data_IF_738830090461
#
_entry.id   IF_738830090461
#
_cell.length_a   1.000
_cell.length_b   1.000
_cell.length_c   1.000
_cell.angle_alpha   90.00
_cell.angle_beta   90.00
_cell.angle_gamma   90.00
#
_symmetry.space_group_name_H-M   'P 1'
#
loop_
_entity.id
_entity.type
_entity.pdbx_description
1 polymer ?
#
# COMPACT_ATOMS: atom_id res chain seq x y z
N UNK A 1 8.71 72.11 45.57
CA UNK A 1 10.15 72.06 44.95
C UNK A 1 10.72 71.21 44.78
N UNK A 2 11.03 70.83 43.61
CA UNK A 2 11.20 69.27 42.76
C UNK A 2 10.39 68.61 42.18
N UNK A 3 9.78 67.99 40.80
CA UNK A 3 11.20 68.24 39.62
C UNK A 3 12.60 66.99 40.20
N UNK A 4 12.59 66.49 38.98
CA UNK A 4 12.38 66.57 37.26
C UNK A 4 11.60 65.01 37.42
N UNK A 5 10.84 64.55 35.95
CA UNK A 5 11.02 63.12 35.36
C UNK A 5 12.43 63.23 34.53
N UNK A 6 12.04 62.16 33.69
CA UNK A 6 12.92 61.58 32.38
C UNK A 6 13.54 60.30 32.85
N UNK A 7 13.09 58.79 32.29
CA UNK A 7 13.63 58.01 31.70
C UNK A 7 12.54 57.56 30.77
N UNK A 8 12.62 57.38 29.29
CA UNK A 8 13.57 56.55 28.34
C UNK A 8 13.49 55.54 28.24
N UNK A 9 12.99 54.53 26.75
CA UNK A 9 13.93 53.40 26.54
C UNK A 9 12.63 52.14 27.01
N UNK A 10 11.75 51.67 26.66
CA UNK A 10 11.73 51.10 25.35
C UNK A 10 12.75 49.86 25.75
N UNK A 11 11.90 48.77 26.07
CA UNK A 11 12.67 47.24 25.41
C UNK A 11 11.87 45.77 26.10
N UNK A 12 11.83 44.95 25.32
CA UNK A 12 11.39 43.81 25.64
C UNK A 12 9.43 43.95 25.78
N UNK A 13 9.01 42.80 24.91
CA UNK A 13 9.78 41.60 24.00
C UNK A 13 8.88 41.52 22.62
N UNK A 14 9.72 41.51 21.35
CA UNK A 14 9.18 41.11 20.67
C UNK A 14 8.94 39.04 20.75
N UNK A 15 7.90 38.94 21.00
CA UNK A 15 7.58 37.42 21.34
C UNK A 15 7.80 36.85 19.70
N UNK A 16 8.77 36.06 19.60
CA UNK A 16 8.80 35.40 18.33
C UNK A 16 8.06 34.23 18.54
N UNK A 17 7.20 34.39 17.64
CA UNK A 17 5.90 33.09 17.23
C UNK A 17 6.98 31.99 16.41
N UNK A 18 7.52 30.86 16.99
CA UNK A 18 8.19 30.15 16.92
C UNK A 18 7.26 29.33 15.53
N UNK A 19 7.43 29.90 14.59
CA UNK A 19 6.42 28.94 13.70
C UNK A 19 6.46 27.52 13.60
N UNK A 20 4.91 27.16 14.01
CA UNK A 20 4.88 25.65 14.15
C UNK A 20 4.68 25.37 12.69
N UNK A 21 5.33 25.05 12.11
CA UNK A 21 5.59 23.84 10.90
C UNK A 21 4.30 22.94 10.57
N UNK A 22 3.06 23.46 10.38
CA UNK A 22 1.73 22.96 10.25
C UNK A 22 1.79 21.72 9.49
N UNK A 23 2.62 20.62 9.68
CA UNK A 23 2.99 19.39 8.97
C UNK A 23 1.96 19.04 8.03
N UNK A 24 1.51 19.14 6.81
CA UNK A 24 1.44 19.28 5.42
C UNK A 24 0.54 17.44 5.92
N UNK A 25 -0.35 17.51 4.68
CA UNK A 25 -0.89 16.34 4.44
C UNK A 25 0.31 15.05 3.93
N UNK A 26 1.21 15.96 3.02
CA UNK A 26 1.99 15.36 2.27
C UNK A 26 3.18 14.76 3.05
N UNK A 27 3.76 15.40 3.95
CA UNK A 27 4.65 15.09 5.09
C UNK A 27 4.27 14.46 5.73
N UNK A 28 2.73 13.91 6.44
CA UNK A 28 2.38 13.06 6.95
C UNK A 28 1.95 11.54 6.23
N UNK A 29 1.84 11.67 4.72
CA UNK A 29 1.55 10.53 4.43
C UNK A 29 2.96 9.97 3.75
N UNK A 30 4.19 10.74 3.43
CA UNK A 30 5.58 10.51 2.89
C UNK A 30 6.48 10.02 4.27
N UNK A 31 6.04 10.22 5.61
CA UNK A 31 6.64 9.97 6.67
C UNK A 31 5.99 8.63 6.91
N UNK A 32 4.47 8.39 6.89
CA UNK A 32 4.07 7.09 7.32
C UNK A 32 4.47 5.87 6.47
N UNK A 33 4.71 6.38 4.62
CA UNK A 33 4.86 5.75 3.99
C UNK A 33 6.55 4.90 4.39
N UNK A 34 7.62 5.82 4.59
CA UNK A 34 8.47 5.59 5.01
C UNK A 34 8.98 4.88 6.04
N UNK A 35 8.16 4.65 7.28
CA UNK A 35 7.94 4.28 8.41
C UNK A 35 7.40 2.57 8.17
N UNK A 36 5.97 2.17 7.28
CA UNK A 36 5.75 1.53 7.13
C UNK A 36 6.37 0.51 6.47
N UNK A 37 7.40 1.03 5.47
CA UNK A 37 7.95 0.73 4.43
C UNK A 37 8.88 0.34 5.07
N UNK A 38 9.65 1.18 5.96
CA UNK A 38 10.90 0.51 6.91
C UNK A 38 10.29 -0.86 7.65
N UNK A 39 9.33 -1.08 8.19
CA UNK A 39 8.80 -1.90 9.13
C UNK A 39 8.57 -2.98 8.37
N UNK A 40 8.62 -3.30 6.70
CA UNK A 40 7.89 -4.67 6.42
C UNK A 40 9.42 -4.45 5.83
N UNK A 41 10.49 -4.21 5.52
CA UNK A 41 11.90 -4.47 5.98
C UNK A 41 12.47 -5.23 6.35
N UNK A 42 12.82 -6.91 6.39
CA UNK A 42 13.32 -7.54 7.65
C UNK A 42 14.31 -6.56 8.07
N UNK A 43 14.97 -6.39 10.12
CA UNK A 43 16.15 -5.65 10.02
C UNK A 43 17.18 -6.95 9.85
N UNK A 44 18.21 -6.81 8.37
CA UNK A 44 19.24 -7.78 8.21
C UNK A 44 19.00 -8.18 6.55
N UNK A 45 17.21 -7.83 5.66
CA UNK A 45 17.30 -8.06 4.41
C UNK A 45 18.37 -7.04 3.55
N UNK A 46 19.69 -7.32 3.63
CA UNK A 46 20.13 -6.74 2.44
C UNK A 46 19.70 -7.60 0.61
N UNK A 47 19.49 -6.31 -0.21
CA UNK A 47 19.16 -6.84 -1.33
C UNK A 47 20.17 -8.27 -1.71
N UNK A 48 21.52 -8.04 -1.28
CA UNK A 48 22.78 -9.38 -0.91
C UNK A 48 21.67 -10.71 -1.05
N UNK A 49 21.02 -10.95 -0.01
CA UNK A 49 20.94 -12.07 0.54
C UNK A 49 19.62 -12.58 -0.77
N UNK A 50 18.88 -11.92 -0.99
CA UNK A 50 17.86 -12.12 -2.49
C UNK A 50 18.72 -12.54 -3.50
N UNK A 51 19.42 -11.86 -3.84
CA UNK A 51 20.40 -11.74 -5.05
C UNK A 51 21.48 -13.35 -5.48
N UNK A 52 21.74 -13.37 -3.90
CA UNK A 52 23.00 -14.68 -4.29
C UNK A 52 21.65 -16.11 -4.27
N UNK A 53 20.02 -15.79 -4.29
CA UNK A 53 20.08 -17.05 -4.73
C UNK A 53 18.75 -16.91 -5.59
N UNK A 54 19.40 -15.66 -6.72
CA UNK A 54 18.84 -15.70 -7.84
C UNK A 54 19.48 -16.42 -8.51
N UNK A 55 19.42 -16.73 -10.18
CA UNK A 55 20.16 -16.96 -11.41
C UNK A 55 20.91 -15.81 -11.84
N UNK A 56 22.26 -16.15 -12.03
CA UNK A 56 23.15 -14.83 -12.30
C UNK A 56 22.35 -14.15 -13.79
N UNK A 57 21.06 -14.89 -14.31
CA UNK A 57 20.83 -14.67 -15.75
C UNK A 57 19.24 -13.53 -15.16
N UNK A 58 19.00 -14.19 -14.03
CA UNK A 58 17.39 -13.47 -13.56
C UNK A 58 17.72 -12.29 -13.53
N UNK A 59 17.59 -11.24 -14.30
CA UNK A 59 17.68 -10.14 -14.18
C UNK A 59 15.72 -8.99 -13.98
N UNK A 60 15.55 -9.06 -13.34
CA UNK A 60 13.96 -9.07 -13.58
C UNK A 60 14.03 -7.50 -14.69
N UNK A 61 14.57 -6.14 -14.16
CA UNK A 61 14.45 -5.24 -15.10
C UNK A 61 14.63 -5.01 -16.84
N UNK A 62 15.80 -6.33 -16.88
CA UNK A 62 15.78 -6.74 -18.36
C UNK A 62 14.79 -6.92 -19.27
N UNK A 63 14.05 -7.79 -18.40
CA UNK A 63 12.62 -8.50 -19.41
C UNK A 63 11.58 -7.49 -19.58
N UNK A 64 11.66 -6.28 -20.67
CA UNK A 64 10.77 -5.85 -20.77
C UNK A 64 9.54 -6.28 -21.63
N UNK A 65 8.80 -5.97 -21.07
CA UNK A 65 7.13 -6.08 -21.48
C UNK A 65 6.43 -6.08 -20.24
N UNK A 66 4.81 -6.28 -20.72
CA UNK A 66 3.45 -6.49 -19.79
C UNK A 66 3.69 -8.01 -19.47
N UNK A 67 4.04 -8.46 -18.63
CA UNK A 67 3.92 -9.76 -18.62
C UNK A 67 2.11 -10.30 -18.22
N UNK A 68 1.99 -10.86 -18.46
CA UNK A 68 0.56 -11.38 -18.64
C UNK A 68 -0.15 -10.61 -19.89
N UNK A 69 -0.20 -9.80 -20.44
CA UNK A 69 -0.72 -8.78 -21.58
C UNK A 69 0.21 -9.67 -22.93
N UNK A 70 -0.75 -10.19 -23.50
CA UNK A 70 -0.31 -10.81 -24.48
C UNK A 70 -2.00 -11.45 -25.48
N UNK A 71 -1.85 -11.72 -26.83
CA UNK A 71 -3.05 -12.32 -27.66
C UNK A 71 -3.83 -13.66 -26.95
N UNK A 72 -4.42 -13.37 -26.29
CA UNK A 72 -5.33 -14.82 -25.26
C UNK A 72 -5.39 -14.32 -23.83
N UNK A 73 -4.98 -13.35 -23.25
CA UNK A 73 -4.92 -12.89 -22.36
C UNK A 73 -6.29 -12.13 -21.97
N UNK A 74 -7.05 -11.87 -22.51
CA UNK A 74 -8.47 -10.97 -22.55
C UNK A 74 -9.62 -11.86 -22.53
N UNK A 75 -9.40 -13.30 -23.12
CA UNK A 75 -10.54 -14.07 -23.67
C UNK A 75 -11.39 -14.40 -23.32
N UNK A 76 -10.81 -14.93 -22.08
CA UNK A 76 -11.60 -15.74 -20.98
C UNK A 76 -12.37 -14.64 -20.25
N UNK A 77 -11.85 -13.48 -19.98
CA UNK A 77 -12.58 -11.77 -19.41
C UNK A 77 -14.23 -11.43 -20.18
N UNK A 78 -13.93 -11.25 -21.52
CA UNK A 78 -14.90 -11.15 -22.23
C UNK A 78 -16.09 -12.12 -22.89
N UNK A 79 -15.49 -13.46 -22.65
CA UNK A 79 -16.02 -14.56 -23.00
C UNK A 79 -17.15 -14.20 -21.64
N UNK A 80 -15.96 -14.19 -20.30
CA UNK A 80 -17.66 -13.81 -19.40
C UNK A 80 -18.69 -12.99 -19.14
N UNK A 81 -17.82 -11.31 -19.65
CA UNK A 81 -18.47 -10.60 -19.45
C UNK A 81 -19.83 -10.01 -20.73
N UNK A 82 -19.05 -10.38 -22.20
CA UNK A 82 -20.04 -10.07 -23.04
C UNK A 82 -20.99 -11.33 -23.68
N UNK A 83 -20.79 -12.26 -23.58
CA UNK A 83 -21.16 -13.35 -23.54
C UNK A 83 -21.79 -14.51 -22.94
N UNK A 84 -21.79 -13.66 -21.76
CA UNK A 84 -21.64 -14.30 -20.17
C UNK A 84 -21.90 -15.62 -19.55
N UNK A 85 -20.35 -16.18 -20.88
CA UNK A 85 -19.97 -17.88 -20.25
C UNK A 85 -20.47 -18.09 -18.77
N UNK A 86 -20.57 -18.78 -18.23
CA UNK A 86 -20.94 -19.81 -16.79
C UNK A 86 -19.95 -21.33 -17.09
N UNK A 87 -20.24 -21.85 -17.84
CA UNK A 87 -19.09 -23.05 -17.91
C UNK A 87 -17.88 -22.75 -18.96
N UNK A 88 -17.13 -23.97 -18.12
CA UNK A 88 -15.80 -23.55 -18.42
C UNK A 88 -15.10 -25.08 -18.39
N UNK A 89 -15.76 -25.95 -18.10
CA UNK A 89 -15.51 -27.85 -18.22
C UNK A 89 -16.12 -28.01 -17.54
N UNK A 90 -16.02 -29.97 -17.46
CA UNK A 90 -16.28 -30.72 -16.11
C UNK A 90 -16.10 -30.05 -15.00
N UNK A 91 -17.44 -30.05 -13.99
CA UNK A 91 -16.82 -29.44 -12.33
C UNK A 91 -17.09 -31.42 -11.43
N UNK A 92 -16.10 -31.62 -10.51
CA UNK A 92 -16.49 -32.44 -9.57
C UNK A 92 -17.12 -31.83 -8.65
N UNK A 93 -18.36 -32.45 -8.46
CA UNK A 93 -19.13 -32.13 -6.94
C UNK A 93 -18.38 -32.69 -6.23
N UNK A 94 -17.65 -32.12 -5.01
CA UNK A 94 -17.64 -32.21 -3.77
C UNK A 94 -19.36 -32.16 -3.14
N UNK A 95 -19.18 -32.89 -1.60
CA UNK A 95 -19.99 -33.23 -0.68
C UNK A 95 -19.02 -32.78 0.38
N UNK A 96 -18.69 -31.06 0.05
CA UNK A 96 -18.14 -30.32 0.59
C UNK A 96 -18.90 -28.87 0.84
N UNK A 97 -19.49 -28.67 1.88
CA UNK A 97 -19.96 -26.99 1.73
C UNK A 97 -18.99 -26.04 2.41
N UNK A 98 -18.73 -24.90 1.33
CA UNK A 98 -17.52 -24.03 1.24
C UNK A 98 -18.51 -22.46 1.88
N UNK A 99 -18.30 -21.84 2.64
CA UNK A 99 -18.90 -20.23 2.99
C UNK A 99 -18.09 -19.41 2.16
N UNK A 100 -16.58 -19.41 1.84
CA UNK A 100 -16.01 -18.68 0.80
C UNK A 100 -14.79 -19.61 0.19
N UNK A 101 -14.85 -19.45 -1.24
CA UNK A 101 -13.64 -19.82 -1.74
C UNK A 101 -12.72 -18.39 -2.85
N UNK A 102 -11.70 -17.89 -2.59
CA UNK A 102 -10.94 -17.11 -2.87
C UNK A 102 -9.70 -17.45 -3.73
N UNK A 103 -9.84 -17.61 -4.74
CA UNK A 103 -8.81 -17.19 -6.26
C UNK A 103 -7.76 -16.32 -6.44
N UNK A 104 -6.45 -16.86 -5.77
CA UNK A 104 -5.22 -15.37 -5.68
C UNK A 104 -5.53 -14.73 -5.08
N UNK A 105 -4.14 -14.82 -4.37
CA UNK A 105 -3.58 -13.89 -3.30
C UNK A 105 -3.24 -12.21 -3.78
N UNK A 106 -3.84 -11.61 -4.89
CA UNK A 106 -3.89 -10.22 -5.25
C UNK A 106 -4.69 -9.27 -4.41
N UNK A 107 -4.46 -8.20 -4.07
CA UNK A 107 -5.19 -7.08 -3.87
C UNK A 107 -6.75 -7.51 -4.05
N UNK A 108 -8.04 -7.68 -5.22
CA UNK A 108 -9.19 -8.13 -5.06
C UNK A 108 -9.16 -9.26 -4.16
N UNK A 109 -8.51 -9.87 -4.23
CA UNK A 109 -8.71 -11.07 -3.43
C UNK A 109 -8.50 -11.39 -2.14
N UNK A 110 -7.42 -10.62 -1.11
CA UNK A 110 -7.66 -10.10 0.43
C UNK A 110 -8.85 -9.29 0.65
N UNK A 111 -9.09 -8.37 -0.53
CA UNK A 111 -10.12 -7.22 0.31
C UNK A 111 -11.37 -8.36 -0.34
N UNK A 112 -11.20 -9.20 -0.54
CA UNK A 112 -12.78 -10.19 -0.63
C UNK A 112 -12.73 -10.89 0.43
N UNK A 113 -11.45 -11.78 0.83
CA UNK A 113 -11.32 -12.33 2.10
C UNK A 113 -11.66 -11.55 3.18
N UNK A 114 -11.27 -10.00 3.25
CA UNK A 114 -11.09 -8.86 4.39
C UNK A 114 -12.93 -8.69 4.24
N UNK A 115 -13.81 -8.70 3.38
CA UNK A 115 -15.10 -8.15 3.39
C UNK A 115 -15.81 -9.11 3.83
N UNK A 116 -15.74 -10.39 3.32
CA UNK A 116 -16.11 -11.32 3.91
C UNK A 116 -16.01 -11.63 5.37
N UNK A 117 -15.36 -11.67 6.29
CA UNK A 117 -14.70 -11.60 7.56
C UNK A 117 -14.99 -10.24 8.24
N UNK A 118 -15.61 -9.47 7.32
CA UNK A 118 -16.54 -8.68 8.03
C UNK A 118 -17.79 -8.42 8.57
N UNK A 119 -18.36 -9.12 7.06
CA UNK A 119 -19.97 -9.32 7.66
C UNK A 119 -19.99 -10.69 7.82
N UNK A 120 -19.83 -11.52 8.16
CA UNK A 120 -19.93 -13.22 9.07
C UNK A 120 -19.00 -13.49 10.34
N UNK A 121 -17.87 -12.54 10.45
CA UNK A 121 -17.49 -12.22 11.33
C UNK A 121 -15.70 -13.19 11.34
N UNK A 122 -15.26 -13.62 12.51
CA UNK A 122 -14.00 -13.84 12.61
C UNK A 122 -14.27 -15.10 13.61
N UNK A 123 -13.99 -16.48 12.77
CA UNK A 123 -13.86 -17.51 13.81
C UNK A 123 -12.61 -17.72 14.30
#
# INVERSE_FOLDING_TARGET
MSGLPINKNQLTKTGEQKLMSKITRREFINGTLMVAGASMLPFGATCQAVLDTLDPLYYPPALTGLRGDHAGSYTNAHSRALAKKSYWGPTTELKEEYDLIVVGGGISGLSAAFFYQQEHGKD
#
